data_IF_784417445105
#
_entry.id   IF_784417445105
#
_cell.length_a   1.000
_cell.length_b   1.000
_cell.length_c   1.000
_cell.angle_alpha   90.00
_cell.angle_beta   90.00
_cell.angle_gamma   90.00
#
_symmetry.space_group_name_H-M   'P 1'
#
loop_
_entity.id
_entity.type
_entity.pdbx_description
1 polymer ?
#
# COMPACT_ATOMS: atom_id res chain seq x y z
N UNK A 1 28.02 1.66 28.31
CA UNK A 1 27.03 1.06 27.63
C UNK A 1 26.29 1.27 26.33
N UNK A 2 26.02 0.48 25.69
CA UNK A 2 25.95 1.19 24.01
C UNK A 2 25.09 1.77 23.90
N UNK A 3 24.80 2.70 22.82
CA UNK A 3 23.38 3.68 21.97
C UNK A 3 23.64 3.31 20.57
N UNK A 4 22.40 2.83 19.80
CA UNK A 4 22.28 3.02 18.29
C UNK A 4 21.68 3.66 17.24
N UNK A 5 22.47 4.36 16.64
CA UNK A 5 21.48 5.72 16.12
C UNK A 5 20.19 4.53 15.15
N UNK A 6 18.71 4.92 15.57
CA UNK A 6 17.62 4.26 14.86
C UNK A 6 17.52 4.28 13.29
N UNK A 7 18.79 5.77 13.04
CA UNK A 7 18.91 6.14 11.61
C UNK A 7 19.60 5.63 10.62
N UNK A 8 20.77 5.70 10.88
CA UNK A 8 22.13 4.86 10.65
C UNK A 8 22.65 3.93 10.75
N UNK A 9 22.11 3.57 11.81
CA UNK A 9 22.98 1.80 13.11
C UNK A 9 24.00 2.19 13.51
N UNK A 10 25.08 3.90 13.32
CA UNK A 10 25.93 3.86 14.42
C UNK A 10 25.58 3.80 15.29
N UNK A 11 27.01 3.11 16.49
CA UNK A 11 26.98 2.57 17.49
C UNK A 11 27.66 3.74 18.50
N UNK A 12 27.15 4.37 19.50
CA UNK A 12 28.10 5.07 20.44
C UNK A 12 28.10 4.44 21.66
N UNK A 13 29.73 4.08 22.41
CA UNK A 13 29.67 3.50 23.45
C UNK A 13 30.05 4.50 24.58
N UNK A 14 29.53 4.55 25.73
CA UNK A 14 29.99 5.11 26.89
C UNK A 14 29.15 5.10 28.00
N UNK A 15 29.35 5.81 28.92
CA UNK A 15 28.69 5.10 30.30
C UNK A 15 26.91 5.91 30.27
N UNK A 16 26.83 7.08 29.49
CA UNK A 16 25.68 7.68 29.80
C UNK A 16 25.42 8.48 27.36
N UNK A 17 24.86 8.53 27.16
CA UNK A 17 24.61 9.45 26.22
C UNK A 17 24.56 10.99 26.21
N UNK A 18 25.11 12.01 25.61
CA UNK A 18 24.88 13.65 26.20
C UNK A 18 23.93 13.42 25.93
N UNK A 19 22.61 14.50 26.46
CA UNK A 19 21.62 15.05 25.69
C UNK A 19 21.92 16.44 24.40
N UNK A 20 22.57 16.60 24.01
CA UNK A 20 23.53 17.32 23.02
C UNK A 20 23.90 16.68 21.75
N UNK A 21 24.33 15.21 22.16
CA UNK A 21 24.83 14.46 21.43
C UNK A 21 23.76 14.31 19.86
N UNK A 22 25.30 14.25 18.75
CA UNK A 22 25.01 14.43 17.59
C UNK A 22 25.60 13.26 17.25
N UNK A 23 24.72 12.08 15.83
CA UNK A 23 25.41 11.50 15.83
C UNK A 23 26.29 11.90 14.08
N UNK A 24 27.49 10.98 14.18
CA UNK A 24 28.61 11.61 13.44
C UNK A 24 28.84 11.62 11.87
N UNK A 25 28.01 10.21 11.63
CA UNK A 25 27.70 9.77 10.52
C UNK A 25 26.26 10.39 10.15
N UNK A 26 24.78 10.65 10.25
CA UNK A 26 23.65 10.94 9.72
C UNK A 26 23.34 12.55 10.28
N UNK A 27 24.10 12.75 11.21
CA UNK A 27 23.62 14.03 11.97
C UNK A 27 22.48 14.25 12.75
N UNK A 28 21.94 12.70 13.29
CA UNK A 28 20.39 12.92 14.09
C UNK A 28 20.81 13.00 15.50
N UNK A 29 19.97 13.91 16.05
CA UNK A 29 19.74 14.26 17.43
C UNK A 29 19.92 13.04 18.55
N UNK A 30 20.36 13.49 19.55
CA UNK A 30 20.64 12.64 21.05
C UNK A 30 19.02 11.66 21.01
N UNK A 31 17.85 11.80 20.69
CA UNK A 31 16.61 11.39 20.46
C UNK A 31 16.40 10.39 19.96
N UNK A 32 17.74 10.11 18.36
CA UNK A 32 17.05 8.72 17.59
C UNK A 32 18.17 7.67 18.15
N UNK A 33 18.53 8.08 19.65
CA UNK A 33 19.67 6.98 20.20
C UNK A 33 18.87 5.96 20.70
N UNK A 34 18.88 4.53 20.97
CA UNK A 34 18.06 3.57 21.75
C UNK A 34 19.17 2.88 22.63
N UNK A 35 19.48 2.66 23.92
CA UNK A 35 20.60 2.15 24.56
C UNK A 35 20.46 0.67 24.03
N UNK A 36 21.37 0.22 23.71
CA UNK A 36 21.60 -1.18 23.46
C UNK A 36 21.61 -2.15 25.33
N UNK A 37 20.06 -3.13 25.28
CA UNK A 37 20.10 -3.79 26.44
C UNK A 37 20.33 -5.35 25.42
N UNK A 38 19.91 -6.66 26.01
CA UNK A 38 20.53 -7.72 25.82
C UNK A 38 19.50 -7.79 24.40
N UNK A 39 18.46 -7.09 23.90
CA UNK A 39 18.22 -7.62 22.93
C UNK A 39 18.42 -6.85 21.47
N UNK A 40 18.73 -7.75 20.05
CA UNK A 40 18.72 -7.02 18.97
C UNK A 40 18.67 -5.60 18.76
N UNK A 41 19.08 -4.21 18.74
CA UNK A 41 18.63 -2.80 18.05
C UNK A 41 18.69 -3.11 16.74
N UNK A 42 17.63 -3.00 15.83
CA UNK A 42 18.03 -2.53 14.38
C UNK A 42 17.71 -1.37 13.98
N UNK A 43 18.72 -0.83 13.00
CA UNK A 43 19.32 0.81 13.07
C UNK A 43 17.92 1.42 12.21
N UNK A 44 17.08 0.98 11.52
CA UNK A 44 15.54 1.36 10.95
C UNK A 44 14.77 0.24 11.36
N UNK A 45 13.41 0.79 11.48
CA UNK A 45 12.20 0.09 11.48
C UNK A 45 11.18 0.02 10.32
N UNK A 46 10.74 -0.65 9.57
CA UNK A 46 10.15 -0.76 8.42
C UNK A 46 8.67 -1.58 8.84
N UNK A 47 7.79 -0.20 9.55
CA UNK A 47 6.57 -0.53 10.39
C UNK A 47 5.18 0.33 9.31
N UNK A 48 4.69 -0.21 9.26
CA UNK A 48 3.29 -0.06 8.57
C UNK A 48 2.83 1.52 9.49
N UNK A 49 3.21 2.45 8.63
CA UNK A 49 2.64 3.78 9.51
C UNK A 49 3.68 4.89 9.54
N UNK A 50 4.96 4.38 9.27
CA UNK A 50 6.17 5.06 9.71
C UNK A 50 6.36 6.16 8.90
N UNK A 51 5.41 6.74 8.81
CA UNK A 51 5.17 8.20 7.78
C UNK A 51 4.42 9.52 8.76
N UNK A 52 3.77 8.22 9.80
CA UNK A 52 2.65 9.30 10.80
C UNK A 52 3.66 9.82 12.02
N UNK A 53 3.22 11.54 11.50
CA UNK A 53 3.41 12.86 12.30
C UNK A 53 4.83 13.46 11.80
N UNK A 54 5.03 12.99 10.38
CA UNK A 54 5.72 13.99 9.08
C UNK A 54 5.05 14.90 9.16
N UNK A 55 5.83 16.30 8.42
CA UNK A 55 5.10 17.30 8.16
C UNK A 55 4.01 16.85 6.96
N UNK A 56 2.81 17.74 7.03
CA UNK A 56 1.76 17.42 6.21
C UNK A 56 1.78 17.62 4.85
N UNK A 57 3.02 18.15 4.36
CA UNK A 57 3.23 18.55 2.53
C UNK A 57 4.05 17.29 2.37
N UNK A 58 4.50 16.23 2.87
CA UNK A 58 4.79 14.99 2.67
C UNK A 58 4.22 13.82 2.57
N UNK A 59 3.40 13.90 4.08
CA UNK A 59 1.72 13.26 3.36
C UNK A 59 1.34 12.96 2.12
N UNK A 60 0.83 14.71 1.85
CA UNK A 60 -0.05 14.69 0.58
C UNK A 60 1.13 14.20 -0.55
N UNK A 61 2.56 14.43 -0.80
CA UNK A 61 3.05 13.78 -1.85
C UNK A 61 3.03 12.81 -1.70
N UNK A 62 2.79 12.31 -0.87
CA UNK A 62 2.78 10.32 -0.51
C UNK A 62 1.34 9.87 -0.73
N UNK A 63 0.40 10.48 -0.69
CA UNK A 63 -0.79 10.06 -1.31
C UNK A 63 -1.22 10.53 -2.26
N UNK A 64 -0.24 11.82 -3.06
CA UNK A 64 -0.40 12.02 -4.43
C UNK A 64 0.33 10.43 -4.84
N UNK A 65 0.95 10.28 -4.70
CA UNK A 65 1.67 9.00 -5.51
C UNK A 65 1.51 8.25 -5.23
N UNK A 66 0.79 7.67 -3.93
CA UNK A 66 0.14 6.52 -3.51
C UNK A 66 -1.42 6.07 -5.52
N UNK A 67 -1.95 7.37 -5.19
CA UNK A 67 -3.32 7.33 -6.30
C UNK A 67 -2.48 7.17 -7.32
N UNK A 68 -1.58 8.04 -8.02
CA UNK A 68 -0.53 8.30 -9.51
C UNK A 68 -0.75 6.41 -9.93
N UNK A 69 0.34 5.72 -8.72
CA UNK A 69 0.87 4.35 -8.84
C UNK A 69 -0.23 3.32 -8.75
N UNK A 70 -1.32 3.41 -8.14
CA UNK A 70 -2.47 2.84 -8.18
C UNK A 70 -3.76 3.35 -9.69
N UNK A 71 -3.38 4.48 -9.65
CA UNK A 71 -4.29 4.62 -11.31
C UNK A 71 -3.53 3.96 -12.45
N UNK A 72 -1.63 4.10 -12.92
CA UNK A 72 -0.93 3.47 -13.62
C UNK A 72 -1.35 2.11 -13.91
N UNK A 73 -1.79 1.38 -12.54
CA UNK A 73 -1.46 0.11 -12.60
C UNK A 73 -2.62 -0.58 -13.87
N UNK A 74 -3.64 0.30 -13.87
CA UNK A 74 -5.23 0.25 -14.24
C UNK A 74 -5.08 0.74 -15.36
N UNK A 75 -3.83 1.57 -16.14
CA UNK A 75 -3.78 2.01 -17.09
C UNK A 75 -3.14 1.18 -17.99
N UNK A 76 -1.86 1.22 -17.38
CA UNK A 76 -0.68 0.36 -18.02
C UNK A 76 -1.30 -1.13 -18.84
N UNK A 77 -2.24 -2.02 -17.67
CA UNK A 77 -3.14 -3.37 -18.19
C UNK A 77 -4.16 -2.73 -19.28
N UNK A 78 -4.69 -1.44 -19.39
CA UNK A 78 -5.42 -1.20 -20.47
C UNK A 78 -4.95 -1.22 -21.83
N UNK A 79 -3.89 -0.43 -21.98
CA UNK A 79 -2.67 -0.26 -22.79
C UNK A 79 -2.32 -1.50 -23.24
N UNK A 80 -1.88 -2.07 -22.40
CA UNK A 80 -1.40 -3.42 -22.97
C UNK A 80 -2.63 -4.29 -23.75
N UNK A 81 -3.69 -4.53 -23.24
CA UNK A 81 -5.01 -5.00 -24.17
C UNK A 81 -5.18 -4.20 -25.70
N UNK A 82 -4.86 -2.94 -25.73
CA UNK A 82 -4.58 -1.85 -26.91
C UNK A 82 -3.59 -2.72 -28.27
N UNK A 83 -2.32 -2.66 -27.32
CA UNK A 83 -1.17 -3.53 -28.04
C UNK A 83 -1.61 -4.60 -28.61
N UNK A 84 -1.98 -5.80 -27.83
CA UNK A 84 -2.08 -6.82 -28.63
C UNK A 84 -3.63 -7.17 -28.99
N UNK A 85 -4.23 -5.84 -28.88
CA UNK A 85 -5.38 -6.14 -30.22
C UNK A 85 -4.78 -5.44 -31.63
N UNK A 86 -4.24 -4.65 -31.58
CA UNK A 86 -2.98 -3.81 -32.55
C UNK A 86 -2.23 -4.63 -33.06
N UNK A 87 -1.71 -5.64 -32.49
CA UNK A 87 -0.64 -6.88 -32.84
C UNK A 87 0.49 -6.34 -32.63
N UNK A 88 1.20 -5.86 -31.89
CA UNK A 88 2.07 -5.03 -30.80
C UNK A 88 2.51 -5.88 -29.36
N UNK A 89 2.96 -6.87 -29.49
CA UNK A 89 2.60 -7.88 -28.46
C UNK A 89 3.48 -7.24 -27.38
N UNK A 90 4.75 -7.21 -27.76
CA UNK A 90 6.49 -6.72 -26.93
C UNK A 90 6.06 -6.09 -26.12
N UNK A 91 5.33 -4.76 -27.34
CA UNK A 91 4.85 -3.36 -26.19
C UNK A 91 3.56 -3.76 -24.77
N UNK A 92 2.74 -4.51 -25.64
CA UNK A 92 1.77 -5.16 -24.93
C UNK A 92 2.65 -5.95 -23.17
N UNK A 93 3.60 -6.62 -23.40
CA UNK A 93 4.08 -7.19 -22.71
C UNK A 93 4.99 -6.31 -21.69
N UNK A 94 5.74 -5.50 -22.04
CA UNK A 94 5.91 -4.14 -21.62
C UNK A 94 5.10 -3.61 -20.23
N UNK A 95 3.76 -3.50 -21.21
CA UNK A 95 3.18 -2.48 -19.98
C UNK A 95 2.53 -3.47 -19.06
N UNK A 96 2.44 -4.99 -19.29
CA UNK A 96 1.87 -5.78 -18.49
C UNK A 96 3.17 -5.59 -17.22
N UNK A 97 4.36 -5.98 -17.70
CA UNK A 97 5.52 -5.65 -16.91
C UNK A 97 5.48 -4.48 -15.94
N UNK A 98 5.26 -3.24 -16.06
CA UNK A 98 4.99 -2.23 -15.71
C UNK A 98 4.35 -1.65 -15.20
N UNK A 99 2.88 -2.04 -15.27
CA UNK A 99 2.07 -2.33 -14.09
C UNK A 99 2.07 -3.24 -13.04
N UNK A 100 3.07 -4.50 -12.84
CA UNK A 100 3.03 -5.25 -11.91
C UNK A 100 4.42 -3.88 -10.63
N UNK A 101 5.32 -3.42 -11.30
CA UNK A 101 6.20 -2.49 -11.04
C UNK A 101 5.29 -1.73 -10.21
N UNK A 102 4.21 -0.88 -10.79
CA UNK A 102 3.46 0.43 -10.51
C UNK A 102 2.95 -0.35 -9.06
N UNK A 103 2.53 -1.23 -9.22
CA UNK A 103 1.18 -2.41 -8.24
C UNK A 103 2.48 -2.42 -6.69
N UNK A 104 4.02 -2.71 -7.30
CA UNK A 104 4.69 -2.98 -5.91
C UNK A 104 4.92 -1.54 -5.24
N UNK A 105 4.72 -0.30 -6.35
CA UNK A 105 5.27 0.75 -6.10
C UNK A 105 3.90 1.92 -5.14
N UNK A 106 2.95 1.05 -5.41
CA UNK A 106 1.69 1.56 -4.60
C UNK A 106 1.65 0.91 -3.39
N UNK A 107 1.88 -0.60 -3.03
CA UNK A 107 2.29 -1.05 -2.18
C UNK A 107 3.23 -0.44 -1.22
N UNK A 108 4.33 0.04 -1.33
CA UNK A 108 5.11 0.33 -0.49
C UNK A 108 4.33 2.00 -0.01
N UNK A 109 4.14 2.93 -0.87
CA UNK A 109 3.75 4.05 -0.42
C UNK A 109 2.67 3.67 0.75
N UNK A 110 1.66 2.81 0.30
CA UNK A 110 0.68 2.00 1.23
C UNK A 110 1.20 2.13 2.75
N UNK A 111 2.11 0.97 2.57
CA UNK A 111 2.49 1.28 3.86
C UNK A 111 3.57 1.82 4.79
N UNK A 112 4.22 3.18 3.73
CA UNK A 112 4.67 4.16 4.35
C UNK A 112 3.69 4.87 5.25
N UNK A 113 2.45 5.27 4.45
CA UNK A 113 1.27 5.97 5.15
C UNK A 113 0.50 4.89 5.95
N UNK A 114 -0.10 3.94 6.02
CA UNK A 114 -0.32 3.06 6.91
C UNK A 114 -1.99 3.64 7.02
N UNK A 115 -2.26 4.07 6.13
CA UNK A 115 -4.04 4.82 5.41
C UNK A 115 -4.94 3.83 5.38
N UNK A 116 -4.69 3.09 4.62
CA UNK A 116 -5.28 1.69 3.63
C UNK A 116 -4.87 0.37 4.14
N UNK A 117 -3.80 0.48 5.15
CA UNK A 117 -3.05 -1.51 5.22
C UNK A 117 -2.44 -0.82 6.87
N UNK A 118 -3.09 -2.23 7.87
CA UNK A 118 -2.21 -2.03 8.72
C UNK A 118 -1.65 -3.05 9.31
N UNK A 119 -0.46 -3.30 10.19
CA UNK A 119 0.08 -4.13 10.68
C UNK A 119 -0.40 -5.53 11.53
N UNK A 120 -1.86 -5.40 11.44
CA UNK A 120 -2.98 -6.40 11.69
C UNK A 120 -3.49 -7.06 10.55
N UNK A 121 -3.28 -8.62 10.06
CA UNK A 121 -3.90 -9.16 9.28
C UNK A 121 -5.21 -9.00 9.14
N UNK A 122 -5.51 -9.99 10.31
CA UNK A 122 -7.25 -9.76 11.12
C UNK A 122 -8.26 -8.64 10.71
N UNK A 123 -7.25 -7.23 10.94
CA UNK A 123 -7.69 -5.85 10.95
C UNK A 123 -7.98 -6.06 8.98
N UNK A 124 -7.06 -6.10 8.68
CA UNK A 124 -7.04 -5.64 7.47
C UNK A 124 -8.04 -6.44 6.31
N UNK A 125 -8.37 -7.78 6.80
CA UNK A 125 -9.48 -8.62 6.55
C UNK A 125 -11.00 -8.32 6.87
N UNK A 126 -10.77 -7.71 8.19
CA UNK A 126 -12.17 -6.43 8.61
C UNK A 126 -12.80 -6.15 7.65
N UNK A 127 -11.55 -5.43 7.50
CA UNK A 127 -11.58 -3.44 6.35
C UNK A 127 -11.85 -3.98 5.20
N UNK A 128 -11.55 -5.29 4.58
CA UNK A 128 -11.83 -5.81 3.25
C UNK A 128 -12.89 -6.47 2.99
N UNK A 129 -13.83 -7.38 3.82
CA UNK A 129 -14.84 -7.79 4.08
C UNK A 129 -15.87 -6.63 3.41
N UNK A 130 -16.20 -5.30 4.20
CA UNK A 130 -16.93 -4.13 4.34
C UNK A 130 -16.82 -3.32 3.07
N UNK A 131 -15.00 -3.26 2.73
CA UNK A 131 -15.23 -2.70 1.30
C UNK A 131 -15.24 -3.39 0.37
N UNK A 132 -15.53 -4.55 0.00
CA UNK A 132 -15.58 -5.21 -0.87
C UNK A 132 -17.57 -5.23 -1.05
N UNK A 133 -17.94 -5.45 0.29
CA UNK A 133 -19.42 -5.28 0.57
C UNK A 133 -19.98 -4.08 -0.03
N UNK A 134 -19.39 -3.03 0.10
CA UNK A 134 -19.90 -1.75 -0.44
C UNK A 134 -19.80 -1.61 -2.03
N UNK A 135 -18.34 -2.37 -2.67
CA UNK A 135 -17.95 -2.26 -3.79
C UNK A 135 -19.05 -2.69 -4.64
N UNK A 136 -19.66 -3.83 -3.98
CA UNK A 136 -20.77 -5.03 -4.67
C UNK A 136 -21.82 -4.09 -4.75
N UNK A 137 -21.84 -3.78 -3.90
CA UNK A 137 -23.80 -2.79 -3.67
C UNK A 137 -23.54 -1.60 -5.07
N UNK A 138 -22.10 -0.87 -4.52
CA UNK A 138 -22.16 0.11 -5.91
C UNK A 138 -22.27 -0.12 -7.48
N UNK A 139 -21.38 -1.44 -7.49
CA UNK A 139 -21.42 -1.63 -9.02
C UNK A 139 -22.96 -2.10 -9.59
N UNK A 140 -23.44 -3.07 -8.76
CA UNK A 140 -25.16 -3.39 -8.75
C UNK A 140 -25.39 -2.22 -8.94
N UNK A 141 -25.77 -1.20 -8.84
CA UNK A 141 -26.60 -0.32 -8.62
C UNK A 141 -26.31 0.91 -10.05
N UNK A 142 -24.61 1.27 -10.18
CA UNK A 142 -24.58 1.22 -11.50
C UNK A 142 -24.74 0.41 -12.56
N UNK A 143 -24.64 -1.00 -13.23
CA UNK A 143 -24.79 -1.95 -13.61
C UNK A 143 -26.42 -1.80 -13.93
N UNK A 144 -27.05 -1.64 -13.18
CA UNK A 144 -28.84 -1.21 -13.16
C UNK A 144 -29.27 0.29 -13.98
N UNK A 145 -28.23 0.72 -13.36
CA UNK A 145 -28.82 2.36 -14.08
C UNK A 145 -28.03 2.16 -15.63
N UNK A 146 -26.84 1.55 -15.89
CA UNK A 146 -26.42 1.37 -17.43
C UNK A 146 -28.00 0.51 -17.99
N UNK A 147 -27.85 -0.64 -17.75
CA UNK A 147 -29.11 -1.26 -18.27
C UNK A 147 -30.50 -0.28 -18.66
N UNK A 148 -30.86 0.29 -17.72
CA UNK A 148 -31.99 1.31 -17.54
C UNK A 148 -32.08 2.25 -19.28
N UNK A 149 -30.30 2.94 -19.12
CA UNK A 149 -30.27 3.69 -20.50
C UNK A 149 -30.07 3.18 -21.28
N UNK A 150 -29.84 1.69 -22.00
CA UNK A 150 -29.55 1.27 -22.89
C UNK A 150 -28.40 0.61 -23.18
N UNK A 151 -26.89 0.94 -22.16
CA UNK A 151 -25.83 0.89 -22.53
C UNK A 151 -25.48 -0.28 -21.92
N UNK A 152 -25.58 -1.40 -22.98
CA UNK A 152 -25.72 -3.30 -22.43
C UNK A 152 -23.91 -3.55 -22.14
N UNK A 153 -23.13 -2.67 -22.78
CA UNK A 153 -21.43 -2.50 -22.97
C UNK A 153 -20.96 -2.70 -21.34
N UNK A 154 -21.56 -1.46 -20.71
CA UNK A 154 -21.42 -0.90 -19.57
C UNK A 154 -21.94 -1.43 -18.42
N UNK A 155 -23.24 -1.71 -18.76
CA UNK A 155 -23.87 -2.95 -17.80
C UNK A 155 -23.25 -4.39 -17.33
N UNK A 156 -22.60 -5.04 -19.00
CA UNK A 156 -22.23 -6.21 -18.60
C UNK A 156 -20.85 -6.49 -18.02
N UNK A 157 -19.99 -5.19 -18.05
CA UNK A 157 -18.76 -5.27 -17.51
C UNK A 157 -18.96 -4.75 -16.14
N UNK A 158 -19.35 -3.62 -15.75
CA UNK A 158 -20.16 -3.38 -14.43
C UNK A 158 -20.40 -3.98 -13.59
N UNK A 159 -21.58 -5.39 -14.35
CA UNK A 159 -22.30 -6.51 -13.40
C UNK A 159 -21.12 -7.90 -13.30
N UNK A 160 -20.38 -8.00 -14.23
CA UNK A 160 -19.43 -9.28 -14.01
C UNK A 160 -18.34 -8.72 -12.67
N UNK A 161 -18.09 -7.66 -12.84
CA UNK A 161 -17.02 -6.56 -11.42
C UNK A 161 -17.95 -7.03 -10.61
N UNK A 162 -19.35 -6.85 -10.25
CA UNK A 162 -20.19 -6.90 -9.23
C UNK A 162 -20.16 -8.12 -8.46
N UNK A 163 -19.88 -9.70 -9.53
CA UNK A 163 -19.84 -10.60 -9.01
C UNK A 163 -18.44 -10.79 -8.11
N UNK A 164 -17.19 -10.53 -9.12
CA UNK A 164 -16.19 -10.68 -8.57
C UNK A 164 -15.95 -9.78 -6.86
N UNK A 165 -16.51 -8.33 -6.79
CA UNK A 165 -16.36 -7.99 -5.12
C UNK A 165 -16.95 -9.30 -4.54
N UNK A 166 -18.17 -9.57 -4.70
CA UNK A 166 -19.12 -10.58 -4.21
C UNK A 166 -18.09 -12.05 -3.65
N UNK A 167 -17.43 -12.04 -4.70
CA UNK A 167 -16.47 -13.66 -4.22
C UNK A 167 -15.31 -13.16 -3.61
N UNK A 168 -14.42 -11.63 -3.92
CA UNK A 168 -13.77 -11.36 -3.12
C UNK A 168 -13.92 -11.53 -1.05
N UNK A 169 -14.86 -10.60 -1.40
CA UNK A 169 -15.86 -10.52 0.03
C UNK A 169 -15.95 -11.62 0.67
N UNK A 170 -16.48 -12.92 0.14
CA UNK A 170 -16.54 -14.07 1.17
C UNK A 170 -15.42 -14.61 1.25
N UNK A 171 -14.39 -14.55 -0.13
CA UNK A 171 -13.40 -15.43 0.29
C UNK A 171 -12.57 -14.81 1.60
N UNK A 172 -12.44 -13.30 1.32
CA UNK A 172 -11.82 -12.88 3.15
C UNK A 172 -12.70 -12.80 4.35
N UNK A 173 -14.33 -13.36 3.97
CA UNK A 173 -14.83 -13.18 5.55
C UNK A 173 -14.64 -14.84 5.86
N UNK A 174 -14.54 -15.83 4.79
CA UNK A 174 -13.78 -16.97 4.78
C UNK A 174 -12.58 -17.27 5.38
N UNK A 175 -11.47 -16.47 4.79
CA UNK A 175 -10.07 -16.40 5.44
C UNK A 175 -10.37 -15.56 7.22
N UNK A 176 -10.89 -14.95 7.39
CA UNK A 176 -11.29 -14.03 8.52
C UNK A 176 -11.78 -15.25 9.67
N UNK A 177 -13.16 -16.30 9.24
CA UNK A 177 -13.35 -17.04 9.72
C UNK A 177 -12.28 -18.20 10.37
N UNK A 178 -11.85 -18.40 9.32
CA UNK A 178 -10.63 -19.68 9.51
C UNK A 178 -9.34 -19.53 10.39
N UNK A 179 -9.03 -18.40 10.25
CA UNK A 179 -7.80 -17.86 10.97
C UNK A 179 -7.96 -16.97 12.27
N UNK A 180 -8.90 -16.30 12.59
CA UNK A 180 -9.38 -15.61 13.52
C UNK A 180 -10.79 -15.78 14.38
#
# INVERSE_FOLDING_TARGET
MKYVCTVCGYVYEGESLPADYVCPVCKAPADKFLAQGDDKVWAAEHVVGVAKGVSEDIIEDLRANFNGECSEVGMYLAMARVAHREGYPEVGLYYEKAAWEEAEHAAKFAELLGEVVTDSTKKNLEMRVEAENGATAGKVDLAKRAKAANLDAIHDTVHEMARDEARHGKAFEGLLKRYF
#
